data_IF_971225849590
#
_entry.id   IF_971225849590
#
_cell.length_a   1.000
_cell.length_b   1.000
_cell.length_c   1.000
_cell.angle_alpha   90.00
_cell.angle_beta   90.00
_cell.angle_gamma   90.00
#
_symmetry.space_group_name_H-M   'P 1'
#
loop_
_entity.id
_entity.type
_entity.pdbx_description
1 polymer ?
#
# COMPACT_ATOMS: atom_id res chain seq x y z
N UNK A 1 22.31 17.00 -12.78
CA UNK A 1 21.67 15.18 -13.07
C UNK A 1 20.92 15.42 -11.72
N UNK A 2 19.11 15.08 -11.80
CA UNK A 2 18.21 14.48 -11.23
C UNK A 2 18.82 13.26 -10.44
N UNK A 3 18.73 12.93 -9.30
CA UNK A 3 18.91 11.91 -8.60
C UNK A 3 17.87 11.55 -8.46
N UNK A 4 17.23 10.25 -9.66
CA UNK A 4 16.10 9.36 -9.45
C UNK A 4 16.42 8.57 -8.40
N UNK A 5 15.98 8.84 -6.83
CA UNK A 5 15.59 7.68 -5.90
C UNK A 5 14.32 7.71 -5.62
N UNK A 6 14.11 6.35 -4.84
CA UNK A 6 12.90 5.72 -4.54
C UNK A 6 12.30 5.31 -3.32
N UNK A 7 11.51 5.96 -2.90
CA UNK A 7 10.86 5.39 -1.16
C UNK A 7 10.75 6.80 -0.04
N UNK A 8 10.59 6.14 1.04
CA UNK A 8 10.32 7.46 1.97
C UNK A 8 11.56 8.11 2.22
N UNK A 9 11.19 9.31 2.14
CA UNK A 9 12.56 10.44 2.76
C UNK A 9 11.58 12.00 2.74
N UNK A 10 12.49 12.88 3.58
CA UNK A 10 12.07 14.71 3.25
C UNK A 10 12.74 14.70 2.14
N UNK A 11 13.57 14.62 1.49
CA UNK A 11 14.40 14.99 -0.03
C UNK A 11 14.57 13.57 -0.85
N UNK A 12 15.03 13.88 -2.02
CA UNK A 12 15.03 12.78 -3.15
C UNK A 12 16.54 12.08 -3.09
N UNK A 13 17.40 13.24 -2.36
CA UNK A 13 18.63 12.37 -2.78
C UNK A 13 18.91 11.42 -0.88
N UNK A 14 18.43 11.67 -0.56
CA UNK A 14 17.85 10.42 0.82
C UNK A 14 17.01 9.45 0.62
N UNK A 15 16.11 9.47 -0.05
CA UNK A 15 15.82 8.41 -0.33
C UNK A 15 16.54 6.94 -0.50
N UNK A 16 16.10 5.78 0.05
CA UNK A 16 17.28 4.59 -0.14
C UNK A 16 17.16 3.82 -1.35
N UNK A 17 16.63 3.46 -3.03
CA UNK A 17 16.39 2.57 -3.47
C UNK A 17 16.45 3.53 -4.61
N UNK A 18 17.41 2.59 -5.70
CA UNK A 18 17.38 3.17 -6.91
C UNK A 18 16.54 2.81 -8.55
N UNK A 19 15.42 2.17 -7.88
CA UNK A 19 14.05 1.82 -8.35
C UNK A 19 12.90 1.61 -7.44
N UNK A 20 11.63 1.78 -8.21
CA UNK A 20 10.53 2.05 -7.73
C UNK A 20 10.05 -0.02 -7.34
N UNK A 21 10.59 -0.75 -8.00
CA UNK A 21 10.49 -2.09 -7.26
C UNK A 21 11.29 -2.27 -6.44
N UNK A 22 12.05 -2.08 -6.05
CA UNK A 22 12.98 -1.98 -4.65
C UNK A 22 12.53 -1.72 -3.44
N UNK A 23 11.58 -0.57 -3.57
CA UNK A 23 10.61 0.21 -2.52
C UNK A 23 9.29 -0.95 -2.35
N UNK A 24 9.39 -1.64 -3.24
CA UNK A 24 7.64 -2.96 -3.22
C UNK A 24 8.85 -4.25 -2.52
N UNK A 25 9.43 -4.50 -2.82
CA UNK A 25 10.77 -6.04 -2.19
C UNK A 25 10.72 -5.24 -1.04
N UNK A 26 11.07 -4.52 -0.76
CA UNK A 26 11.17 -3.74 0.32
C UNK A 26 10.01 -4.07 1.78
N UNK A 27 8.97 -3.76 1.76
CA UNK A 27 7.83 -4.09 1.96
C UNK A 27 7.42 -5.38 2.16
N UNK A 28 7.74 -6.16 0.80
CA UNK A 28 7.25 -7.43 0.84
C UNK A 28 8.44 -8.06 1.73
N UNK A 29 9.25 -8.51 1.90
CA UNK A 29 10.35 -8.73 2.51
C UNK A 29 10.30 -8.15 4.36
N UNK A 30 9.92 -7.48 4.61
CA UNK A 30 9.37 -7.17 6.24
C UNK A 30 8.29 -7.43 6.32
N UNK A 31 7.27 -7.67 5.55
CA UNK A 31 5.63 -8.12 5.30
C UNK A 31 6.08 -9.99 5.68
N UNK A 32 6.92 -10.41 5.26
CA UNK A 32 7.51 -11.76 5.35
C UNK A 32 7.35 -12.08 6.71
N UNK A 33 8.91 -11.23 7.29
CA UNK A 33 9.16 -11.62 8.30
C UNK A 33 8.19 -11.41 9.52
N UNK A 34 7.23 -10.34 9.25
CA UNK A 34 6.36 -10.38 10.47
C UNK A 34 5.35 -11.10 10.30
N UNK A 35 4.63 -11.58 9.31
CA UNK A 35 3.91 -12.82 9.21
C UNK A 35 4.33 -14.12 9.31
N UNK A 36 5.72 -14.24 9.12
CA UNK A 36 6.12 -15.79 9.62
C UNK A 36 6.40 -15.56 11.13
N UNK A 37 6.38 -14.69 11.88
CA UNK A 37 6.45 -14.45 13.71
C UNK A 37 5.71 -14.39 13.49
N UNK A 38 4.63 -13.99 13.32
CA UNK A 38 3.14 -13.95 14.13
C UNK A 38 2.52 -15.12 14.22
N UNK A 39 2.27 -16.51 13.11
CA UNK A 39 1.90 -17.32 12.47
C UNK A 39 0.12 -17.09 12.03
N UNK A 40 0.03 -16.16 12.17
CA UNK A 40 -1.42 -16.15 11.85
C UNK A 40 -1.83 -15.86 10.40
N UNK A 41 -0.53 -15.52 9.21
CA UNK A 41 -1.37 -15.88 7.75
C UNK A 41 -0.21 -17.13 7.25
N UNK A 42 -1.05 -17.37 6.33
CA UNK A 42 0.50 -18.51 5.51
C UNK A 42 1.31 -17.18 4.61
N UNK A 43 2.42 -17.72 4.84
CA UNK A 43 3.97 -16.85 4.41
C UNK A 43 3.90 -17.04 2.58
N UNK A 44 3.22 -18.29 1.99
CA UNK A 44 3.00 -18.52 0.46
C UNK A 44 2.30 -16.74 0.02
N UNK A 45 1.27 -16.30 0.71
CA UNK A 45 0.71 -15.09 0.23
C UNK A 45 1.48 -14.39 -0.09
N UNK A 46 2.73 -14.14 0.39
CA UNK A 46 3.75 -13.11 0.29
C UNK A 46 4.85 -13.45 -1.22
N UNK A 47 4.77 -15.07 -0.89
CA UNK A 47 5.07 -15.52 -2.21
C UNK A 47 4.48 -15.24 -3.66
N UNK A 48 3.30 -15.38 -3.40
CA UNK A 48 2.14 -15.23 -4.66
C UNK A 48 2.42 -13.53 -5.40
N UNK A 49 2.53 -12.84 -4.27
CA UNK A 49 2.43 -10.95 -3.97
C UNK A 49 3.90 -10.89 -5.19
N UNK A 50 4.90 -11.68 -4.62
CA UNK A 50 6.18 -11.46 -5.08
C UNK A 50 7.09 -11.62 -6.37
N UNK A 51 5.87 -12.51 -6.69
CA UNK A 51 6.37 -13.24 -8.05
C UNK A 51 5.54 -12.33 -8.80
N UNK A 52 4.44 -11.41 -8.78
CA UNK A 52 3.43 -11.01 -9.83
C UNK A 52 4.49 -9.53 -10.10
N UNK A 53 5.26 -9.17 -8.68
CA UNK A 53 5.52 -7.64 -8.83
C UNK A 53 7.16 -8.26 -9.65
N UNK A 54 7.63 -9.88 -9.51
CA UNK A 54 8.83 -10.49 -10.54
C UNK A 54 8.51 -10.40 -11.97
N UNK A 55 7.11 -10.48 -11.97
CA UNK A 55 7.36 -10.96 -13.30
C UNK A 55 7.10 -9.82 -14.61
N UNK A 56 6.28 -8.10 -13.38
CA UNK A 56 6.39 -7.36 -14.22
C UNK A 56 7.32 -6.02 -13.70
N UNK A 57 8.51 -6.18 -13.07
CA UNK A 57 9.54 -5.34 -12.55
C UNK A 57 10.25 -4.09 -13.82
N UNK A 58 9.98 -5.04 -15.07
CA UNK A 58 10.23 -3.35 -15.62
C UNK A 58 9.81 -2.49 -16.04
N UNK A 59 8.20 -2.87 -16.36
CA UNK A 59 7.22 -1.62 -16.15
C UNK A 59 6.99 -1.23 -15.08
N UNK A 60 7.39 -1.83 -13.65
CA UNK A 60 7.19 -1.14 -12.18
C UNK A 60 8.28 0.05 -12.10
N UNK A 61 9.88 -0.11 -12.90
CA UNK A 61 10.88 0.07 -12.84
C UNK A 61 10.83 1.23 -13.89
N UNK A 62 9.88 1.76 -15.23
CA UNK A 62 9.96 2.33 -15.91
C UNK A 62 9.31 3.81 -15.32
N UNK A 63 8.39 3.43 -14.30
CA UNK A 63 7.79 4.87 -13.40
C UNK A 63 8.75 5.46 -12.46
N UNK A 64 8.67 6.93 -12.58
CA UNK A 64 9.20 7.75 -12.45
C UNK A 64 9.02 8.11 -11.07
N UNK A 65 10.58 8.51 -10.27
CA UNK A 65 10.24 9.13 -8.52
C UNK A 65 9.40 10.12 -8.62
N UNK A 66 8.79 9.94 -8.80
CA UNK A 66 7.60 11.18 -8.76
C UNK A 66 6.69 11.59 -6.99
N UNK A 67 7.45 13.03 -6.54
CA UNK A 67 7.26 12.75 -5.00
C UNK A 67 5.45 13.38 -4.80
N UNK A 68 5.41 12.08 -4.04
CA UNK A 68 4.23 12.30 -2.88
C UNK A 68 4.01 12.18 -1.58
N UNK A 69 2.88 12.32 -0.87
CA UNK A 69 2.42 12.69 0.53
C UNK A 69 2.12 11.19 0.68
N UNK A 70 2.96 10.10 1.41
CA UNK A 70 2.67 8.91 1.37
C UNK A 70 1.55 8.64 2.64
N UNK A 71 1.32 9.67 3.40
CA UNK A 71 -0.04 9.16 4.63
C UNK A 71 -1.02 10.08 4.52
N UNK A 72 -1.60 10.20 3.57
CA UNK A 72 -2.87 10.86 3.05
C UNK A 72 -4.24 10.18 2.73
N UNK A 73 -4.06 9.27 4.01
CA UNK A 73 -4.66 8.48 4.63
C UNK A 73 -5.70 9.35 5.33
N UNK A 74 -7.00 8.32 5.91
CA UNK A 74 -8.14 8.72 6.12
C UNK A 74 -7.59 9.58 7.80
N UNK A 75 -6.60 8.78 7.97
CA UNK A 75 -6.34 9.41 9.55
C UNK A 75 -5.73 10.45 9.60
N UNK A 76 -4.79 11.08 8.72
CA UNK A 76 -3.95 12.58 8.38
C UNK A 76 -4.73 13.45 7.76
N UNK A 77 -6.29 13.89 7.08
CA UNK A 77 -7.05 14.63 6.72
C UNK A 77 -7.92 15.29 7.69
N UNK A 78 -8.01 16.34 8.22
CA UNK A 78 -8.86 16.80 8.94
C UNK A 78 -9.90 17.43 8.16
N UNK A 79 -11.37 17.36 8.65
CA UNK A 79 -12.14 18.06 8.05
C UNK A 79 -12.86 19.06 9.15
N UNK A 80 -13.89 19.85 8.79
CA UNK A 80 -14.03 20.80 9.96
C UNK A 80 -15.91 20.61 10.26
N UNK A 81 -16.40 20.91 10.81
CA UNK A 81 -17.21 19.99 11.58
C UNK A 81 -18.90 20.06 10.35
N UNK A 82 -18.72 20.76 9.43
CA UNK A 82 -19.51 20.94 8.46
C UNK A 82 -19.28 19.55 7.21
N UNK A 83 -17.91 19.35 7.59
CA UNK A 83 -17.33 17.93 6.41
C UNK A 83 -16.94 18.45 5.26
N UNK A 84 -16.22 19.68 5.43
CA UNK A 84 -15.61 20.12 4.43
C UNK A 84 -14.43 20.22 4.70
N UNK A 85 -13.37 19.94 3.23
CA UNK A 85 -11.96 19.29 3.51
C UNK A 85 -11.00 21.34 4.35
N UNK A 86 -9.95 20.48 5.47
CA UNK A 86 -9.34 22.09 6.03
C UNK A 86 -7.76 21.83 6.12
N UNK A 87 -7.58 20.58 6.15
CA UNK A 87 -5.92 20.49 5.86
C UNK A 87 -5.34 18.82 6.17
N UNK A 88 -4.25 18.85 5.53
CA UNK A 88 -3.56 17.58 5.94
C UNK A 88 -2.37 17.64 7.06
N UNK A 89 -2.13 16.71 8.12
CA UNK A 89 -1.02 16.61 8.56
C UNK A 89 -0.12 15.78 8.85
N UNK A 90 0.93 15.69 9.37
CA UNK A 90 2.07 14.49 8.94
C UNK A 90 2.55 14.36 7.99
N UNK A 91 3.19 15.61 7.53
CA UNK A 91 3.77 15.98 5.75
C UNK A 91 5.02 16.54 5.72
N UNK A 92 6.13 15.78 7.23
CA UNK A 92 6.97 15.98 7.10
C UNK A 92 8.29 14.97 6.33
N UNK A 93 7.94 13.64 6.15
CA UNK A 93 8.46 12.78 5.20
C UNK A 93 7.53 12.78 3.82
N UNK A 94 7.81 12.76 2.92
CA UNK A 94 7.43 12.29 1.25
C UNK A 94 8.14 10.69 1.32
N UNK A 95 7.56 10.15 0.04
CA UNK A 95 7.57 9.22 -0.64
C UNK A 95 7.82 9.36 -2.21
N UNK A 96 8.51 9.02 -2.62
CA UNK A 96 9.18 8.82 -4.08
C UNK A 96 8.87 8.11 -5.10
N UNK A 97 8.21 7.91 -5.95
CA UNK A 97 7.52 6.60 -6.96
C UNK A 97 6.34 7.17 -7.39
N UNK A 98 5.30 5.90 -7.28
CA UNK A 98 4.42 6.39 -8.16
C UNK A 98 2.90 6.50 -7.17
N UNK A 99 2.56 8.16 -7.54
CA UNK A 99 1.68 8.57 -6.69
C UNK A 99 0.22 8.18 -6.46
N UNK A 100 0.11 6.96 -6.85
CA UNK A 100 -1.24 5.76 -7.11
C UNK A 100 -0.91 5.28 -5.68
N UNK A 101 0.49 4.90 -4.97
CA UNK A 101 0.36 4.13 -3.83
C UNK A 101 -0.43 4.69 -2.84
N UNK A 102 -0.71 6.00 -2.23
CA UNK A 102 -1.52 6.17 -1.53
C UNK A 102 -3.05 5.96 -1.39
N UNK A 103 -3.81 6.32 -2.56
CA UNK A 103 -4.97 5.24 -2.72
C UNK A 103 -5.11 3.74 -2.70
N UNK A 104 -3.73 3.38 -3.18
CA UNK A 104 -3.62 1.95 -2.87
C UNK A 104 -3.57 1.36 -1.57
N UNK A 105 -3.15 1.93 -0.29
CA UNK A 105 -3.16 1.68 0.72
C UNK A 105 -4.62 1.94 1.25
N UNK A 106 -5.18 3.12 0.98
CA UNK A 106 -6.70 3.85 1.52
C UNK A 106 -7.62 2.68 1.39
N UNK A 107 -7.35 1.97 -0.50
CA UNK A 107 -8.44 1.28 -0.40
C UNK A 107 -7.94 -0.06 -0.02
N UNK A 108 -6.89 -0.67 0.32
CA UNK A 108 -6.47 -1.88 1.18
C UNK A 108 -6.82 -1.98 2.65
N UNK A 109 -6.83 -0.59 3.60
CA UNK A 109 -7.42 -0.15 4.71
C UNK A 109 -8.93 -0.33 4.80
N UNK A 110 -9.40 -0.10 4.07
CA UNK A 110 -10.91 0.11 3.80
C UNK A 110 -11.48 -1.31 3.50
N UNK A 111 -10.68 -2.43 2.73
CA UNK A 111 -11.12 -3.28 2.07
C UNK A 111 -11.11 -4.35 3.39
N UNK A 112 -9.97 -4.09 4.18
CA UNK A 112 -9.64 -5.05 5.34
C UNK A 112 -10.65 -4.51 6.79
N UNK A 113 -10.88 -3.32 6.77
CA UNK A 113 -11.80 -3.22 7.66
C UNK A 113 -13.14 -3.03 8.41
N UNK A 114 -13.86 -2.54 5.94
CA UNK A 114 -15.23 -2.50 6.33
C UNK A 114 -15.66 -1.30 5.71
N UNK A 115 -14.88 -0.31 5.33
CA UNK A 115 -14.91 1.10 5.11
C UNK A 115 -15.66 0.95 3.08
N UNK A 116 -15.91 2.08 3.08
CA UNK A 116 -16.73 2.53 1.86
C UNK A 116 -15.38 2.71 0.60
N UNK A 117 -15.35 1.68 -0.32
CA UNK A 117 -14.09 1.59 -1.33
C UNK A 117 -14.63 2.79 -2.38
N UNK A 118 -15.80 3.52 -2.79
CA UNK A 118 -16.45 4.48 -3.53
C UNK A 118 -15.57 5.97 -3.28
N UNK A 119 -14.93 5.70 -1.92
CA UNK A 119 -14.05 7.33 -2.20
C UNK A 119 -12.34 7.06 -2.75
N UNK A 120 -11.80 5.84 -2.85
CA UNK A 120 -10.93 5.48 -4.02
C UNK A 120 -11.30 5.36 -5.26
N UNK A 121 -12.69 5.43 -5.81
CA UNK A 121 -12.97 5.49 -6.92
C UNK A 121 -12.83 6.53 -7.68
N UNK A 122 -12.92 7.98 -6.58
CA UNK A 122 -12.94 9.78 -6.66
C UNK A 122 -12.06 9.44 -6.55
N UNK A 123 -11.25 9.40 -5.39
CA UNK A 123 -9.79 9.64 -5.46
C UNK A 123 -9.26 9.38 -6.67
N UNK A 124 -9.04 8.00 -7.28
CA UNK A 124 -8.47 7.82 -8.57
C UNK A 124 -8.79 8.05 -9.49
N UNK A 125 -10.27 9.04 -9.79
CA UNK A 125 -11.32 9.55 -10.99
C UNK A 125 -10.20 11.13 -10.68
N UNK A 126 -10.39 11.58 -10.08
CA UNK A 126 -10.27 13.24 -9.49
C UNK A 126 -8.17 13.43 -9.80
N UNK A 127 -7.86 12.46 -9.60
CA UNK A 127 -6.22 12.56 -10.26
C UNK A 127 -5.76 11.70 -11.24
N UNK A 128 -7.16 11.67 -12.10
CA UNK A 128 -6.99 11.02 -13.46
C UNK A 128 -5.67 9.28 -13.65
N UNK A 129 -6.00 8.73 -12.51
CA UNK A 129 -5.43 7.57 -12.36
C UNK A 129 -6.36 6.23 -12.90
N UNK A 130 -6.15 5.00 -13.46
CA UNK A 130 -7.05 4.11 -13.80
C UNK A 130 -6.96 2.99 -12.51
N UNK A 131 -8.24 2.47 -12.26
CA UNK A 131 -7.69 1.13 -11.42
C UNK A 131 -7.29 -0.29 -12.20
N UNK A 132 -6.10 0.07 -12.59
CA UNK A 132 -5.56 -1.16 -13.11
C UNK A 132 -4.80 -2.17 -12.81
N UNK A 133 -4.00 -3.00 -13.32
CA UNK A 133 -3.44 -4.15 -12.79
C UNK A 133 -2.33 -3.56 -11.90
N UNK A 134 -1.79 -2.62 -12.08
CA UNK A 134 -0.81 -2.09 -11.10
C UNK A 134 -1.04 -1.35 -9.86
N UNK A 135 -2.56 -0.54 -10.05
CA UNK A 135 -3.44 -0.43 -8.79
C UNK A 135 -3.28 -1.22 -7.88
N UNK A 136 -4.18 -2.59 -8.70
CA UNK A 136 -4.63 -3.74 -7.56
C UNK A 136 -3.35 -4.72 -7.28
N UNK A 137 -2.01 -4.63 -8.05
CA UNK A 137 -0.55 -5.39 -7.19
C UNK A 137 -0.16 -4.02 -6.09
N UNK A 138 -0.38 -3.07 -5.97
CA UNK A 138 -0.07 -2.14 -5.08
C UNK A 138 -0.93 -2.58 -3.91
N UNK A 139 -2.21 -2.93 -3.92
CA UNK A 139 -3.14 -2.90 -3.09
C UNK A 139 -2.76 -4.34 -2.33
N UNK A 140 -2.53 -5.24 -3.30
CA UNK A 140 -1.84 -6.74 -2.65
C UNK A 140 -0.61 -6.37 -1.64
N UNK A 141 0.40 -5.91 -2.14
CA UNK A 141 1.53 -5.04 -1.61
C UNK A 141 1.05 -4.50 -0.19
N UNK A 142 0.75 -3.89 0.12
CA UNK A 142 -0.26 -3.14 1.11
C UNK A 142 -0.81 -3.98 1.82
N UNK A 143 -1.91 -4.80 1.61
CA UNK A 143 -2.78 -5.70 2.40
C UNK A 143 -1.36 -6.48 3.18
N UNK A 144 -0.61 -7.55 2.26
CA UNK A 144 0.13 -8.15 3.01
C UNK A 144 0.91 -7.28 4.55
N UNK A 145 1.31 -5.63 4.12
CA UNK A 145 1.62 -5.18 5.13
C UNK A 145 0.72 -5.01 6.59
N UNK A 146 -0.46 -5.08 6.12
CA UNK A 146 -1.75 -4.74 7.23
C UNK A 146 -1.96 -6.18 7.73
N UNK A 147 -1.94 -6.84 7.21
CA UNK A 147 -1.76 -8.51 7.72
C UNK A 147 -0.79 -8.24 8.47
N UNK A 148 0.75 -8.40 7.59
CA UNK A 148 1.77 -8.50 8.80
C UNK A 148 1.77 -7.67 10.48
N UNK A 149 0.89 -6.91 10.14
CA UNK A 149 0.64 -5.80 11.32
C UNK A 149 -0.49 -6.43 12.41
N UNK A 150 -1.26 -7.17 11.89
CA UNK A 150 -2.50 -7.36 12.72
C UNK A 150 -2.38 -8.28 13.80
N UNK A 151 -2.61 -7.91 14.92
CA UNK A 151 -2.41 -8.76 16.33
C UNK A 151 -0.75 -8.34 16.96
N UNK A 152 -0.09 -7.60 15.84
CA UNK A 152 1.20 -7.21 16.59
C UNK A 152 0.75 -5.94 17.62
N UNK A 153 1.59 -6.49 18.70
CA UNK A 153 1.45 -4.77 19.55
C UNK A 153 2.13 -3.62 19.30
N UNK A 154 1.35 -2.27 18.87
CA UNK A 154 2.19 -1.61 18.50
C UNK A 154 1.91 -0.34 20.07
N UNK A 155 2.81 0.10 20.56
CA UNK A 155 3.13 0.76 21.89
C UNK A 155 2.61 0.36 23.08
N UNK A 156 2.18 -0.67 23.38
CA UNK A 156 1.35 -1.40 24.24
C UNK A 156 0.30 -1.30 24.41
N UNK A 157 -0.78 -1.01 23.00
CA UNK A 157 -2.22 -1.60 22.89
C UNK A 157 -2.19 -2.50 21.82
N UNK A 158 -2.78 -3.42 23.15
CA UNK A 158 -3.19 -4.83 22.10
C UNK A 158 -4.20 -4.95 21.43
N UNK A 159 -4.00 -4.78 19.99
CA UNK A 159 -5.33 -5.02 18.77
C UNK A 159 -5.68 -6.69 18.89
N UNK A 160 -6.58 -7.30 19.96
CA UNK A 160 -6.99 -8.96 19.84
C UNK A 160 -7.33 -9.44 18.36
N UNK A 161 -6.11 -10.34 17.84
CA UNK A 161 -6.47 -10.94 16.55
C UNK A 161 -7.61 -11.28 16.19
N UNK A 162 -8.62 -10.50 15.61
CA UNK A 162 -9.76 -11.54 15.15
C UNK A 162 -9.96 -12.36 13.89
N UNK A 163 -10.41 -13.42 14.02
CA UNK A 163 -10.48 -14.59 12.81
C UNK A 163 -11.48 -13.83 11.69
N UNK A 164 -12.74 -13.34 11.91
CA UNK A 164 -13.57 -13.03 10.93
C UNK A 164 -12.50 -11.21 10.37
N UNK A 165 -11.73 -10.48 10.82
CA UNK A 165 -10.95 -9.65 10.44
C UNK A 165 -9.60 -10.42 9.18
N UNK A 166 -9.44 -11.42 9.96
CA UNK A 166 -8.31 -11.98 9.13
C UNK A 166 -9.01 -12.78 7.86
N UNK A 167 -10.01 -13.27 8.25
CA UNK A 167 -10.37 -13.87 6.92
C UNK A 167 -11.24 -13.17 5.83
N UNK A 168 -11.37 -11.68 6.31
CA UNK A 168 -12.03 -10.48 5.58
C UNK A 168 -10.07 -10.35 4.66
N UNK A 169 -9.15 -9.59 5.33
CA UNK A 169 -8.05 -9.61 4.34
C UNK A 169 -7.48 -10.53 3.41
N UNK A 170 -7.63 -12.06 4.03
CA UNK A 170 -7.36 -13.19 2.83
C UNK A 170 -8.32 -12.75 1.91
N UNK A 171 -9.55 -12.53 1.91
CA UNK A 171 -10.61 -12.66 0.51
C UNK A 171 -9.81 -11.27 -0.23
N UNK A 172 -9.75 -10.39 0.71
CA UNK A 172 -9.28 -8.69 -0.33
C UNK A 172 -7.63 -8.74 -0.92
N UNK A 173 -7.31 -10.13 -0.18
CA UNK A 173 -5.76 -10.23 -1.40
C UNK A 173 -6.43 -10.91 -2.50
N UNK A 174 -6.74 -12.17 -1.98
CA UNK A 174 -7.15 -13.14 -3.33
C UNK A 174 -7.89 -12.09 -4.56
N UNK A 175 -8.85 -11.26 -4.11
CA UNK A 175 -9.73 -10.41 -5.46
C UNK A 175 -8.83 -9.68 -5.66
N UNK A 176 -7.90 -8.77 -4.61
CA UNK A 176 -7.08 -7.52 -5.80
C UNK A 176 -5.81 -8.24 -6.75
N UNK A 177 -5.31 -9.71 -5.97
CA UNK A 177 -4.10 -10.16 -6.53
C UNK A 177 -4.48 -11.26 -8.11
N UNK A 178 -6.31 -11.58 -7.92
CA UNK A 178 -6.62 -11.71 -9.18
C UNK A 178 -7.01 -10.65 -9.66
N UNK A 179 -7.65 -9.67 -9.56
CA UNK A 179 -7.43 -8.55 -10.68
C UNK A 179 -6.25 -8.24 -11.08
N UNK A 180 -5.16 -8.25 -10.66
CA UNK A 180 -3.52 -7.61 -10.93
C UNK A 180 -3.18 -8.73 -11.92
N UNK A 181 -3.45 -10.41 -11.52
CA UNK A 181 -3.32 -11.29 -12.87
C UNK A 181 -3.81 -10.74 -14.14
N UNK A 182 -5.48 -10.65 -14.24
CA UNK A 182 -6.19 -10.80 -15.08
C UNK A 182 -6.01 -9.73 -16.66
N UNK A 183 -5.32 -9.10 -16.35
CA UNK A 183 -5.19 -7.74 -17.61
C UNK A 183 -4.13 -8.65 -18.74
N UNK A 184 -4.10 -9.97 -18.46
CA UNK A 184 -2.97 -10.84 -19.17
C UNK A 184 -3.46 -10.97 -20.60
N UNK A 185 -4.86 -10.47 -20.96
CA UNK A 185 -5.62 -11.14 -22.25
C UNK A 185 -5.32 -9.98 -23.25
#
# INVERSE_FOLDING_TARGET
MEINRYGYAARPEQAAYSAWSQVLFANLARSRERIASAGLFDVGLVDAVQHEVTARRGEIDSIDATPFLHDTTTKNVIVTGEGAFSGIVDVDDLCFGDPRYPAALTLAALMAYGGPASYVSAWLRHAGHADDWLFRLYTSVLLLDLMAEHGNIFNGNETPSDPAVRATMQLALEYNLDLACRVQS
#
